data_IF_047851124264
#
_entry.id   IF_047851124264
#
_cell.length_a   1.000
_cell.length_b   1.000
_cell.length_c   1.000
_cell.angle_alpha   90.00
_cell.angle_beta   90.00
_cell.angle_gamma   90.00
#
_symmetry.space_group_name_H-M   'P 1'
#
loop_
_entity.id
_entity.type
_entity.pdbx_description
1 polymer ?
#
# COMPACT_ATOMS: atom_id res chain seq x y z
N UNK A 1 17.11 -0.92 7.28
CA UNK A 1 17.28 -1.94 8.96
C UNK A 1 16.69 -1.37 9.88
N UNK A 2 17.64 0.04 10.04
CA UNK A 2 17.54 1.09 11.03
C UNK A 2 15.68 1.16 11.30
N UNK A 3 15.41 2.42 10.00
CA UNK A 3 13.87 2.43 10.50
C UNK A 3 13.00 1.18 10.40
N UNK A 4 13.10 0.03 10.26
CA UNK A 4 12.39 -1.33 10.70
C UNK A 4 12.73 -1.68 11.87
N UNK A 5 13.69 -1.57 12.63
CA UNK A 5 14.06 -1.76 14.19
C UNK A 5 13.23 -0.73 15.04
N UNK A 6 13.40 1.10 14.55
CA UNK A 6 12.57 1.61 15.26
C UNK A 6 10.95 1.87 14.99
N UNK A 7 10.53 1.30 14.09
CA UNK A 7 9.15 0.74 14.05
C UNK A 7 8.69 -0.21 14.99
N UNK A 8 9.44 -1.25 14.87
CA UNK A 8 9.13 -2.27 15.95
C UNK A 8 9.49 -1.83 17.41
N UNK A 9 10.09 -0.73 17.96
CA UNK A 9 10.64 -0.12 19.00
C UNK A 9 9.55 0.68 19.33
N UNK A 10 8.91 0.83 18.81
CA UNK A 10 7.54 1.83 18.58
C UNK A 10 6.49 1.17 18.84
N UNK A 11 5.98 0.27 18.27
CA UNK A 11 4.97 -0.77 18.07
C UNK A 11 4.67 -1.21 19.58
N UNK A 12 6.00 -2.20 20.28
CA UNK A 12 6.34 -2.45 21.59
C UNK A 12 5.82 -1.24 22.91
N UNK A 13 6.51 -0.19 22.30
CA UNK A 13 5.88 1.18 23.43
C UNK A 13 4.52 1.01 23.04
N UNK A 14 4.15 1.18 22.03
CA UNK A 14 2.62 1.20 22.18
C UNK A 14 1.62 -0.05 22.57
N UNK A 15 2.06 -1.12 23.09
CA UNK A 15 1.80 -2.45 23.14
C UNK A 15 1.20 -3.06 21.90
N UNK A 16 1.44 -2.54 20.63
CA UNK A 16 0.67 -3.64 19.97
C UNK A 16 1.55 -4.97 19.44
N UNK A 17 0.05 -5.48 19.31
CA UNK A 17 0.79 -6.96 19.62
C UNK A 17 1.46 -7.49 17.81
N UNK A 18 2.61 -7.89 17.54
CA UNK A 18 3.38 -8.28 16.63
C UNK A 18 2.76 -9.25 15.64
N UNK A 19 3.08 -8.87 14.39
CA UNK A 19 2.53 -9.67 13.57
C UNK A 19 2.77 -11.18 13.44
N UNK A 20 2.07 -12.48 13.41
CA UNK A 20 2.87 -14.02 12.92
C UNK A 20 4.05 -13.71 12.28
N UNK A 21 3.97 -13.14 10.88
CA UNK A 21 4.94 -13.08 9.44
C UNK A 21 5.16 -11.17 9.37
N UNK A 22 6.53 -11.33 9.25
CA UNK A 22 6.82 -9.94 8.65
C UNK A 22 7.37 -10.14 7.65
N UNK A 23 6.96 -10.03 6.55
CA UNK A 23 8.28 -10.17 5.02
C UNK A 23 8.23 -8.99 4.64
N UNK A 24 9.72 -9.57 4.15
CA UNK A 24 10.75 -8.17 3.53
C UNK A 24 10.59 -8.47 2.02
N UNK A 25 10.22 -7.33 1.13
CA UNK A 25 10.30 -7.44 -0.09
C UNK A 25 11.51 -7.98 -0.90
N UNK A 26 12.69 -7.42 -0.18
CA UNK A 26 13.98 -7.74 -0.44
C UNK A 26 13.82 -9.26 -0.52
N UNK A 27 13.44 -10.17 0.20
CA UNK A 27 13.49 -11.75 0.04
C UNK A 27 12.38 -12.53 -0.23
N UNK A 28 11.93 -11.77 -1.20
CA UNK A 28 10.41 -12.23 -1.92
C UNK A 28 10.81 -11.72 -3.49
N UNK A 29 12.01 -11.39 -3.99
CA UNK A 29 11.84 -11.17 -5.49
C UNK A 29 11.43 -12.52 -6.09
N UNK A 30 12.03 -13.55 -6.31
CA UNK A 30 11.63 -14.45 -7.02
C UNK A 30 9.87 -14.74 -6.92
N UNK A 31 8.89 -14.47 -6.27
CA UNK A 31 7.47 -14.59 -5.67
C UNK A 31 7.44 -13.41 -6.53
N UNK A 32 8.20 -12.13 -6.55
CA UNK A 32 7.37 -11.23 -7.06
C UNK A 32 7.56 -11.39 -8.83
N UNK A 33 8.60 -11.60 -9.29
CA UNK A 33 9.30 -12.26 -10.59
C UNK A 33 8.20 -13.49 -11.31
N UNK A 34 7.89 -13.83 -10.64
CA UNK A 34 6.88 -15.14 -11.00
C UNK A 34 5.64 -14.17 -11.49
N UNK A 35 5.00 -14.02 -10.11
CA UNK A 35 3.94 -12.99 -10.71
C UNK A 35 3.81 -12.03 -11.63
N UNK A 36 5.05 -11.27 -11.75
CA UNK A 36 5.03 -10.35 -12.86
C UNK A 36 5.21 -11.05 -14.35
N UNK A 37 5.68 -12.19 -14.30
CA UNK A 37 5.97 -12.90 -15.34
C UNK A 37 4.77 -13.26 -16.03
N UNK A 38 3.78 -14.41 -15.16
CA UNK A 38 2.93 -14.71 -14.95
C UNK A 38 1.39 -13.77 -15.63
N UNK A 39 1.31 -12.38 -14.90
CA UNK A 39 0.55 -11.34 -16.06
C UNK A 39 1.09 -10.58 -17.23
N UNK A 40 2.26 -10.68 -17.71
CA UNK A 40 3.04 -10.75 -19.11
C UNK A 40 1.93 -11.69 -19.79
N UNK A 41 2.33 -13.18 -19.31
CA UNK A 41 2.09 -14.59 -20.27
C UNK A 41 0.14 -13.95 -20.62
N UNK A 42 -0.32 -14.21 -19.05
CA UNK A 42 -1.80 -13.89 -19.23
C UNK A 42 -2.25 -12.59 -20.04
N UNK A 43 -1.83 -11.46 -20.76
CA UNK A 43 -1.56 -10.28 -21.18
C UNK A 43 -2.23 -9.07 -19.97
N UNK A 44 -2.30 -9.81 -18.92
CA UNK A 44 -2.80 -8.15 -18.38
C UNK A 44 -1.02 -7.42 -17.41
N UNK A 45 0.02 -7.97 -18.02
CA UNK A 45 0.65 -6.37 -18.39
C UNK A 45 1.90 -6.75 -19.63
N UNK A 46 2.45 -5.88 -19.76
CA UNK A 46 3.73 -5.76 -21.27
C UNK A 46 4.60 -4.66 -20.55
N UNK A 47 5.36 -5.50 -21.46
CA UNK A 47 7.38 -4.54 -21.31
C UNK A 47 7.42 -3.50 -22.32
N UNK A 48 7.95 -2.45 -22.19
CA UNK A 48 8.54 -1.16 -22.19
C UNK A 48 9.91 -1.36 -21.89
N UNK A 49 11.14 -0.90 -23.04
CA UNK A 49 12.10 -0.79 -22.39
C UNK A 49 12.70 -1.11 -21.20
N UNK A 50 12.28 -2.21 -20.75
CA UNK A 50 12.89 -2.85 -19.36
C UNK A 50 11.46 -2.89 -18.17
N UNK A 51 11.37 -1.32 -18.50
CA UNK A 51 9.94 -1.63 -17.54
C UNK A 51 8.74 -2.46 -17.98
N UNK A 52 7.89 -2.87 -16.66
CA UNK A 52 6.51 -3.64 -17.11
C UNK A 52 5.30 -3.04 -16.14
N UNK A 53 4.35 -2.58 -16.90
CA UNK A 53 2.99 -2.31 -17.02
C UNK A 53 2.20 -2.92 -16.74
N UNK A 54 1.21 -3.33 -15.44
CA UNK A 54 -0.02 -3.55 -15.74
C UNK A 54 -0.98 -2.76 -16.70
N UNK A 55 -1.64 -3.64 -17.77
CA UNK A 55 -2.35 -2.92 -18.58
C UNK A 55 -4.20 -2.59 -17.76
N UNK A 56 -4.22 -1.75 -17.40
CA UNK A 56 -5.66 -1.41 -16.63
C UNK A 56 -6.77 -1.99 -17.19
N UNK A 57 -6.70 -1.76 -18.70
CA UNK A 57 -7.83 -2.09 -19.42
C UNK A 57 -8.00 -3.41 -19.69
N UNK A 58 -7.12 -4.51 -19.51
CA UNK A 58 -7.19 -5.62 -19.56
C UNK A 58 -7.93 -6.45 -18.72
N UNK A 59 -8.43 -5.68 -17.77
CA UNK A 59 -9.21 -6.46 -16.51
C UNK A 59 -10.36 -5.51 -16.17
N UNK A 60 -11.55 -6.42 -16.57
CA UNK A 60 -12.75 -5.30 -16.68
C UNK A 60 -13.45 -4.96 -15.02
N UNK A 61 -13.22 -5.91 -13.96
CA UNK A 61 -13.44 -5.21 -12.89
C UNK A 61 -12.52 -3.97 -11.92
N UNK A 62 -11.81 -3.64 -12.46
CA UNK A 62 -11.10 -2.33 -12.34
C UNK A 62 -11.52 -1.49 -11.35
N UNK A 63 -11.55 -1.10 -10.43
CA UNK A 63 -12.19 0.28 -9.82
C UNK A 63 -13.19 -0.09 -9.25
N UNK A 64 -13.49 -1.77 -9.04
CA UNK A 64 -14.51 -2.29 -8.01
C UNK A 64 -14.43 -1.93 -6.11
N UNK A 65 -13.39 -1.68 -6.16
CA UNK A 65 -12.83 -1.45 -4.60
C UNK A 65 -13.34 0.15 -4.07
N UNK A 66 -13.10 0.61 -5.01
CA UNK A 66 -12.88 2.50 -4.65
C UNK A 66 -14.34 2.78 -5.45
N UNK A 67 -14.93 2.20 -6.05
CA UNK A 67 -16.50 2.96 -7.20
C UNK A 67 -15.66 3.31 -8.15
N UNK A 68 -14.81 3.78 -8.50
CA UNK A 68 -14.25 4.93 -9.42
C UNK A 68 -14.61 4.09 -10.76
N UNK A 69 -14.84 4.26 -11.81
CA UNK A 69 -15.05 4.46 -13.59
C UNK A 69 -13.29 4.96 -13.74
N UNK A 70 -13.21 4.58 -14.49
CA UNK A 70 -11.72 4.95 -15.44
C UNK A 70 -11.50 6.30 -16.22
N UNK A 71 -12.79 6.60 -16.42
CA UNK A 71 -13.33 7.39 -16.90
C UNK A 71 -13.29 8.87 -15.67
N UNK A 72 -13.52 8.72 -14.93
CA UNK A 72 -13.44 9.77 -13.63
C UNK A 72 -12.08 9.65 -12.78
N UNK A 73 -11.64 8.30 -13.22
CA UNK A 73 -9.64 8.44 -12.94
C UNK A 73 -9.02 9.34 -13.94
N UNK A 74 -9.20 9.45 -15.41
CA UNK A 74 -8.53 10.18 -16.25
C UNK A 74 -8.56 11.93 -15.79
N UNK A 75 -9.96 12.27 -15.43
CA UNK A 75 -10.62 13.21 -15.66
C UNK A 75 -9.65 14.06 -14.23
N UNK A 76 -9.91 13.43 -13.40
CA UNK A 76 -8.24 13.74 -12.18
C UNK A 76 -6.99 13.67 -12.24
N UNK A 77 -6.58 13.18 -13.05
CA UNK A 77 -5.23 12.90 -13.29
C UNK A 77 -4.19 14.12 -13.75
N UNK A 78 -3.56 14.74 -12.30
CA UNK A 78 -2.61 15.37 -12.61
C UNK A 78 -1.20 14.70 -12.67
N UNK A 79 -1.24 14.01 -13.38
CA UNK A 79 -0.08 13.13 -14.06
C UNK A 79 0.87 13.50 -15.12
N UNK A 80 2.29 13.92 -14.83
CA UNK A 80 2.93 13.87 -15.91
C UNK A 80 2.89 12.06 -16.77
N UNK A 81 2.10 11.91 -17.63
CA UNK A 81 2.43 11.08 -18.39
C UNK A 81 3.30 10.11 -19.37
N UNK A 82 3.92 9.50 -18.65
CA UNK A 82 5.20 8.74 -19.05
C UNK A 82 4.30 7.95 -20.60
N UNK A 83 4.63 8.67 -21.82
CA UNK A 83 4.02 8.55 -22.88
C UNK A 83 4.24 7.56 -23.53
N UNK A 84 4.85 6.50 -22.64
CA UNK A 84 5.48 4.93 -23.03
C UNK A 84 3.98 4.05 -23.05
N UNK A 85 3.43 4.58 -21.97
CA UNK A 85 2.37 3.76 -21.69
C UNK A 85 1.20 4.02 -22.62
N UNK A 86 0.51 2.46 -22.99
CA UNK A 86 -0.63 2.47 -23.66
C UNK A 86 -1.48 3.11 -23.18
N UNK A 87 -1.95 3.16 -21.70
CA UNK A 87 -3.14 4.18 -21.14
C UNK A 87 -2.33 4.42 -20.06
N UNK A 88 -3.38 5.95 -19.58
CA UNK A 88 -2.67 7.08 -18.66
C UNK A 88 -2.52 6.31 -17.37
N UNK A 89 -3.79 5.82 -16.98
CA UNK A 89 -3.60 4.96 -15.70
C UNK A 89 -2.81 3.52 -15.47
N UNK A 90 -2.37 3.12 -16.42
CA UNK A 90 -1.65 2.25 -16.42
C UNK A 90 -0.25 2.28 -15.45
N UNK A 91 0.21 1.19 -14.46
CA UNK A 91 1.37 0.94 -12.87
C UNK A 91 2.17 0.24 -13.28
N UNK A 92 3.00 0.62 -13.18
CA UNK A 92 4.38 -0.08 -13.13
C UNK A 92 4.40 -1.38 -12.35
N UNK A 93 4.70 -2.65 -12.67
CA UNK A 93 4.78 -3.79 -11.52
C UNK A 93 6.14 -4.21 -11.44
N UNK A 94 6.83 -4.17 -12.82
CA UNK A 94 8.54 -3.80 -12.24
C UNK A 94 9.16 -2.52 -13.30
N UNK A 95 10.01 -1.86 -12.29
CA UNK A 95 11.01 -0.78 -13.18
C UNK A 95 12.28 -0.84 -13.36
N UNK A 96 12.83 -0.78 -14.67
CA UNK A 96 13.78 -1.31 -14.86
C UNK A 96 14.60 0.18 -14.05
N UNK A 97 16.48 -0.54 -13.28
CA UNK A 97 16.65 0.26 -12.08
C UNK A 97 17.55 1.81 -13.26
N UNK A 98 18.17 2.65 -12.56
CA UNK A 98 18.59 4.16 -12.81
C UNK A 98 19.82 3.39 -12.75
N UNK A 99 20.95 4.13 -12.89
CA UNK A 99 22.29 4.27 -12.51
C UNK A 99 22.54 4.59 -10.95
N UNK A 100 23.36 3.35 -9.84
CA UNK A 100 23.16 3.64 -8.88
C UNK A 100 21.80 3.19 -7.95
N UNK A 101 20.79 3.37 -8.52
CA UNK A 101 19.74 2.41 -7.46
C UNK A 101 20.07 1.31 -7.24
N UNK A 102 19.62 0.44 -6.15
CA UNK A 102 19.42 -1.08 -5.71
C UNK A 102 18.64 -1.51 -6.95
N UNK A 103 19.00 -3.13 -6.92
CA UNK A 103 18.39 -3.59 -8.41
C UNK A 103 18.66 -5.20 -8.03
N UNK A 104 17.75 -6.05 -8.74
CA UNK A 104 17.63 -7.02 -8.81
C UNK A 104 17.46 -7.78 -10.53
N UNK A 105 18.37 -9.15 -10.79
CA UNK A 105 18.44 -9.38 -11.96
C UNK A 105 16.46 -10.00 -12.29
N UNK A 106 16.26 -9.63 -13.44
CA UNK A 106 14.90 -10.35 -13.79
C UNK A 106 15.32 -10.60 -15.76
N UNK A 107 14.15 -10.79 -16.47
CA UNK A 107 13.80 -11.03 -17.90
C UNK A 107 13.79 -10.11 -18.22
N UNK A 108 13.44 -8.85 -18.08
CA UNK A 108 13.51 -7.60 -18.24
C UNK A 108 14.59 -6.62 -18.21
N UNK A 109 15.89 -7.27 -17.63
CA UNK A 109 16.62 -6.69 -17.30
C UNK A 109 16.87 -6.04 -15.91
N UNK A 110 18.26 -5.80 -15.16
CA UNK A 110 17.92 -4.73 -13.83
C UNK A 110 17.04 -3.87 -13.30
N UNK A 111 16.54 -4.48 -11.96
CA UNK A 111 15.16 -3.85 -12.17
C UNK A 111 14.74 -3.88 -10.73
N UNK A 112 13.73 -3.50 -10.25
CA UNK A 112 13.00 -3.71 -9.04
C UNK A 112 11.46 -3.55 -9.14
N UNK A 113 10.82 -4.21 -8.07
CA UNK A 113 9.23 -4.13 -8.15
C UNK A 113 8.75 -3.01 -7.90
N UNK A 114 7.49 -2.87 -8.52
CA UNK A 114 6.27 -2.21 -8.86
C UNK A 114 5.24 -1.55 -6.93
N UNK A 115 5.49 -0.76 -6.48
CA UNK A 115 4.87 -0.36 -4.97
C UNK A 115 4.00 -1.61 -4.90
N UNK A 116 3.11 -2.00 -6.24
CA UNK A 116 1.85 -2.57 -5.49
C UNK A 116 1.72 -4.04 -5.86
N UNK A 117 2.99 -4.56 -6.37
CA UNK A 117 2.88 -6.36 -6.70
C UNK A 117 3.36 -6.94 -5.46
N UNK A 118 4.28 -5.64 -4.81
CA UNK A 118 5.33 -6.69 -3.38
C UNK A 118 4.07 -7.53 -2.54
N UNK A 119 2.71 -6.62 -1.96
CA UNK A 119 1.62 -7.10 -1.48
C UNK A 119 1.08 -7.85 -1.53
N UNK A 120 0.75 -8.13 -3.35
CA UNK A 120 -0.01 -8.82 -3.61
C UNK A 120 1.23 -10.55 -4.22
N UNK A 121 2.08 -10.37 -4.56
CA UNK A 121 3.02 -11.50 -4.64
C UNK A 121 3.54 -12.37 -2.72
N UNK A 122 3.48 -11.27 -1.83
CA UNK A 122 3.85 -11.76 -0.46
C UNK A 122 2.41 -12.36 -0.03
N UNK A 123 1.20 -11.54 -0.29
CA UNK A 123 0.31 -12.12 0.53
C UNK A 123 -0.10 -13.76 -0.03
N UNK A 124 0.13 -13.41 -1.28
CA UNK A 124 -0.46 -15.15 -1.98
C UNK A 124 0.43 -16.11 -1.53
N UNK A 125 2.14 -15.90 -1.51
CA UNK A 125 2.75 -16.92 -0.72
C UNK A 125 2.53 -17.52 0.64
N UNK A 126 1.81 -16.53 1.27
CA UNK A 126 1.49 -17.01 2.82
C UNK A 126 0.36 -17.18 3.40
N UNK A 127 -0.92 -16.74 2.49
CA UNK A 127 -2.09 -16.46 2.73
C UNK A 127 -3.01 -17.06 1.36
N UNK A 128 -2.19 -17.77 0.50
CA UNK A 128 -3.04 -18.42 -0.87
C UNK A 128 -3.44 -17.34 -1.41
N UNK A 129 -4.40 -17.78 -2.54
CA UNK A 129 -5.17 -17.13 -3.97
C UNK A 129 -6.17 -16.32 -3.23
N UNK A 130 -6.78 -16.80 -1.91
CA UNK A 130 -8.32 -16.25 -1.81
C UNK A 130 -7.97 -15.74 -0.03
N UNK A 131 -8.47 -14.68 0.88
CA UNK A 131 -8.33 -15.14 2.13
C UNK A 131 -9.33 -14.09 2.50
N UNK A 132 -9.06 -14.29 3.85
CA UNK A 132 -9.97 -13.37 4.70
C UNK A 132 -10.44 -12.21 4.61
N UNK A 133 -9.37 -11.28 5.35
CA UNK A 133 -9.58 -10.05 5.18
C UNK A 133 -8.24 -9.13 4.87
N UNK A 134 -8.57 -8.50 4.05
CA UNK A 134 -7.45 -7.60 3.56
C UNK A 134 -7.68 -5.90 4.31
N UNK A 135 -6.71 -5.64 5.20
CA UNK A 135 -6.57 -4.26 6.01
C UNK A 135 -5.56 -3.42 5.49
N UNK A 136 -6.26 -1.58 5.55
CA UNK A 136 -5.41 -0.79 5.56
C UNK A 136 -5.92 0.61 5.38
N UNK A 137 -4.93 2.13 5.50
CA UNK A 137 -5.74 3.29 5.46
C UNK A 137 -6.28 3.36 4.65
N UNK A 138 -7.81 4.32 4.36
CA UNK A 138 -8.65 4.26 3.34
C UNK A 138 -7.86 5.35 2.33
N UNK A 139 -6.51 6.02 2.79
CA UNK A 139 -5.81 6.39 1.29
C UNK A 139 -5.45 5.15 0.46
N UNK A 140 -5.12 3.74 1.31
CA UNK A 140 -4.94 2.50 0.44
C UNK A 140 -5.65 2.05 -0.68
N UNK A 141 -6.94 2.61 -0.16
CA UNK A 141 -8.21 1.66 -1.22
C UNK A 141 -7.81 2.31 -2.50
N UNK A 142 -7.25 3.16 -3.01
CA UNK A 142 -7.12 3.76 -4.45
C UNK A 142 -5.54 4.73 -4.34
N UNK A 143 -4.50 4.91 -5.17
CA UNK A 143 -4.56 3.44 -6.20
C UNK A 143 -4.33 2.04 -5.75
N UNK A 144 -4.19 2.04 -4.57
CA UNK A 144 -3.02 0.87 -3.79
C UNK A 144 -3.83 -0.87 -3.65
N UNK A 145 -4.41 -1.10 -2.63
CA UNK A 145 -5.61 -2.22 -3.14
C UNK A 145 -6.54 -2.68 -4.52
N UNK A 146 -6.65 -1.61 -5.08
CA UNK A 146 -7.59 -1.61 -6.22
C UNK A 146 -6.37 -2.57 -7.43
N UNK A 147 -4.94 -1.97 -7.65
CA UNK A 147 -4.00 -2.15 -8.07
C UNK A 147 -3.48 -3.98 -7.44
N UNK A 148 -3.82 -3.90 -6.43
CA UNK A 148 -3.34 -5.46 -5.52
C UNK A 148 -4.57 -6.63 -5.92
N UNK A 149 -5.84 -5.85 -5.76
CA UNK A 149 -6.92 -6.95 -7.17
C UNK A 149 -6.57 -7.07 -7.66
N UNK A 150 -6.32 -6.03 -8.98
CA UNK A 150 -5.88 -6.02 -10.49
C UNK A 150 -5.35 -7.30 -10.19
N UNK A 151 -4.12 -6.97 -9.90
CA UNK A 151 -3.08 -8.30 -10.08
C UNK A 151 -3.01 -9.59 -9.76
N UNK A 152 -3.86 -9.88 -8.56
CA UNK A 152 -3.75 -10.75 -7.52
C UNK A 152 -4.89 -11.76 -8.29
N UNK A 153 -6.16 -11.12 -9.01
CA UNK A 153 -6.98 -11.22 -9.60
C UNK A 153 -6.98 -11.64 -11.21
N UNK A 154 -6.11 -10.97 -11.38
CA UNK A 154 -5.67 -11.52 -13.43
C UNK A 154 -4.21 -12.47 -13.07
N UNK A 155 -3.37 -12.41 -11.73
CA UNK A 155 -2.36 -13.44 -11.85
C UNK A 155 -3.26 -15.18 -11.12
N UNK A 156 -4.43 -14.92 -10.22
CA UNK A 156 -4.65 -16.33 -10.09
C UNK A 156 -5.81 -16.55 -10.25
N UNK A 157 -6.87 -15.68 -10.92
CA UNK A 157 -8.18 -16.08 -11.55
C UNK A 157 -9.55 -15.97 -10.29
N UNK A 158 -9.14 -15.92 -9.07
CA UNK A 158 -9.52 -15.31 -7.78
C UNK A 158 -9.61 -14.43 -6.85
N UNK A 159 -10.73 -14.26 -6.28
CA UNK A 159 -10.88 -13.42 -5.62
C UNK A 159 -9.45 -12.97 -4.55
N UNK A 160 -9.00 -12.13 -4.36
CA UNK A 160 -8.00 -11.83 -3.76
C UNK A 160 -8.35 -12.00 -2.07
N UNK A 161 -9.59 -11.23 -1.63
CA UNK A 161 -10.02 -11.34 -0.32
C UNK A 161 -11.48 -11.07 0.07
N UNK A 162 -11.96 -12.03 1.01
CA UNK A 162 -13.48 -11.63 1.14
C UNK A 162 -14.01 -10.85 1.56
N UNK A 163 -13.06 -9.82 2.67
CA UNK A 163 -13.44 -8.57 3.33
C UNK A 163 -12.31 -7.50 3.12
N UNK A 164 -12.71 -6.08 2.75
CA UNK A 164 -11.73 -5.37 2.77
C UNK A 164 -12.00 -4.33 4.12
N UNK A 165 -10.98 -3.74 5.16
CA UNK A 165 -11.28 -3.40 6.10
C UNK A 165 -10.40 -1.84 5.75
N UNK A 166 -11.12 -0.74 6.06
CA UNK A 166 -10.34 0.24 5.90
C UNK A 166 -10.05 1.73 6.83
N UNK A 167 -9.73 1.87 7.42
CA UNK A 167 -9.50 2.89 9.12
C UNK A 167 -9.37 4.53 8.25
N UNK A 168 -10.10 5.06 9.01
CA UNK A 168 -10.26 6.90 8.50
C UNK A 168 -9.17 7.27 8.71
N UNK A 169 -8.98 8.66 8.55
CA UNK A 169 -7.96 9.38 8.59
C UNK A 169 -7.89 9.97 10.00
N UNK A 170 -5.89 9.97 10.25
CA UNK A 170 -6.51 10.78 11.89
C UNK A 170 -5.95 12.36 11.32
N UNK A 171 -6.81 12.87 11.98
CA UNK A 171 -6.71 14.72 11.75
C UNK A 171 -5.56 15.25 12.69
N UNK A 172 -4.87 16.35 12.77
CA UNK A 172 -4.82 16.82 14.27
C UNK A 172 -4.73 18.32 13.61
N UNK A 173 -5.45 18.80 15.12
CA UNK A 173 -6.41 20.26 15.05
C UNK A 173 -7.00 20.84 13.79
N UNK A 174 -7.65 19.73 13.13
CA UNK A 174 -8.74 19.77 12.11
C UNK A 174 -8.15 20.09 10.53
N UNK A 175 -6.89 19.77 11.20
CA UNK A 175 -5.90 19.76 9.31
C UNK A 175 -5.66 18.37 9.48
N UNK A 176 -5.19 18.19 7.91
CA UNK A 176 -4.92 16.59 7.83
C UNK A 176 -3.28 16.45 7.60
N UNK A 177 -2.44 15.68 8.93
CA UNK A 177 -1.05 15.33 9.00
C UNK A 177 -0.59 15.65 7.28
N UNK A 178 0.64 16.64 7.32
CA UNK A 178 1.61 16.51 6.39
C UNK A 178 2.71 17.14 6.67
N UNK A 179 4.36 16.54 5.94
CA UNK A 179 5.29 16.84 6.50
C UNK A 179 5.68 18.34 5.96
N UNK A 180 4.77 18.82 5.28
CA UNK A 180 4.95 20.35 4.67
C UNK A 180 4.31 21.39 5.45
N UNK A 181 3.32 20.83 6.23
CA UNK A 181 2.80 21.68 7.38
C UNK A 181 3.71 21.84 8.58
N UNK A 182 4.34 20.58 9.03
CA UNK A 182 4.97 20.64 10.42
C UNK A 182 4.08 19.99 11.63
N UNK A 183 2.96 19.54 10.72
CA UNK A 183 2.11 19.14 12.18
C UNK A 183 1.87 17.62 12.08
N UNK A 184 3.50 16.92 11.57
CA UNK A 184 3.48 15.72 12.03
C UNK A 184 3.78 15.47 13.30
N UNK A 185 2.75 14.36 14.14
CA UNK A 185 3.42 13.58 14.95
C UNK A 185 3.99 12.59 15.30
N UNK A 186 5.25 12.06 15.85
CA UNK A 186 5.34 10.52 16.12
C UNK A 186 4.90 10.09 17.17
N UNK A 187 5.12 9.16 16.97
CA UNK A 187 5.06 8.57 18.24
C UNK A 187 5.56 8.41 19.30
N UNK A 188 6.70 8.30 18.87
CA UNK A 188 7.95 9.16 19.85
C UNK A 188 7.77 9.92 20.99
N UNK A 189 7.14 11.55 19.90
CA UNK A 189 7.33 12.27 20.86
C UNK A 189 5.51 12.16 21.61
N UNK A 190 4.90 11.69 21.18
CA UNK A 190 3.69 11.60 21.68
C UNK A 190 3.66 10.78 23.13
N UNK A 191 4.65 9.47 22.91
CA UNK A 191 5.01 8.76 24.33
C UNK A 191 6.07 9.48 25.20
N UNK A 192 6.63 10.41 24.67
CA UNK A 192 7.48 11.68 25.90
C UNK A 192 6.50 12.40 26.29
N UNK A 193 5.16 12.77 25.91
CA UNK A 193 3.90 13.76 26.74
C UNK A 193 2.81 12.90 27.42
N UNK A 194 2.63 11.77 26.62
CA UNK A 194 1.20 11.18 27.56
C UNK A 194 1.91 9.49 27.35
N UNK A 195 1.18 8.45 28.71
CA UNK A 195 1.43 7.15 28.75
C UNK A 195 0.68 6.64 27.37
N UNK A 196 1.63 5.48 26.86
CA UNK A 196 0.99 4.67 26.11
C UNK A 196 -0.15 4.15 26.26
N UNK A 197 -1.30 3.63 27.60
CA UNK A 197 -2.63 3.43 27.58
C UNK A 197 -2.94 4.78 27.09
N UNK A 198 -3.20 6.23 27.25
CA UNK A 198 -3.76 7.20 27.62
C UNK A 198 -4.09 7.05 25.64
N UNK A 199 -2.67 7.61 25.01
CA UNK A 199 -2.64 7.20 23.81
C UNK A 199 -3.43 6.32 22.59
N UNK A 200 -3.55 4.95 22.92
CA UNK A 200 -4.44 3.96 22.80
C UNK A 200 -5.78 4.38 23.40
N UNK A 201 -6.16 4.21 24.20
CA UNK A 201 -7.54 4.75 24.65
C UNK A 201 -8.29 5.83 24.08
N UNK A 202 -7.40 6.82 23.32
CA UNK A 202 -8.19 7.83 22.95
C UNK A 202 -8.12 7.63 21.12
N UNK A 203 -7.44 6.29 20.80
CA UNK A 203 -7.52 5.87 19.06
C UNK A 203 -9.10 5.13 19.47
N UNK A 204 -9.21 4.34 20.91
CA UNK A 204 -9.94 3.42 20.59
C UNK A 204 -11.47 4.21 20.71
N UNK A 205 -11.23 5.13 21.42
CA UNK A 205 -12.98 6.40 21.69
C UNK A 205 -13.70 6.63 20.19
N UNK A 206 -13.17 6.60 19.31
CA UNK A 206 -13.54 6.79 17.55
C UNK A 206 -13.59 5.27 17.01
N UNK A 207 -14.68 4.86 16.13
CA UNK A 207 -15.16 3.88 15.84
C UNK A 207 -14.16 4.25 14.60
N UNK A 208 -13.20 2.99 14.15
CA UNK A 208 -12.02 2.76 12.89
C UNK A 208 -12.26 3.36 12.03
N UNK A 209 -13.48 3.55 11.68
CA UNK A 209 -14.18 4.37 10.32
C UNK A 209 -14.22 5.39 10.10
N UNK A 210 -14.28 6.12 11.63
CA UNK A 210 -14.76 7.63 11.41
C UNK A 210 -13.59 8.48 11.89
N UNK A 211 -13.21 9.95 11.10
CA UNK A 211 -12.13 10.31 11.17
C UNK A 211 -11.96 11.22 12.64
N UNK A 212 -10.75 10.56 13.23
CA UNK A 212 -10.23 10.66 14.53
C UNK A 212 -9.36 12.12 14.51
N UNK A 213 -10.19 13.56 15.20
CA UNK A 213 -9.41 14.42 15.01
C UNK A 213 -8.78 14.21 16.86
N UNK A 214 -7.27 14.43 16.30
CA UNK A 214 -6.43 14.41 17.27
C UNK A 214 -5.37 15.41 17.47
N UNK A 215 -6.04 16.17 18.54
CA UNK A 215 -5.13 17.64 19.54
C UNK A 215 -4.80 16.53 20.50
N UNK A 216 -3.81 18.00 21.35
CA UNK A 216 -3.41 18.24 22.51
C UNK A 216 -4.70 17.96 23.55
N UNK A 217 -5.50 18.66 22.63
CA UNK A 217 -6.59 19.22 23.88
C UNK A 217 -7.79 17.89 23.96
N UNK A 218 -7.57 16.95 23.01
CA UNK A 218 -8.53 16.07 23.17
C UNK A 218 -7.67 14.60 23.94
N UNK A 219 -6.27 15.08 23.86
CA UNK A 219 -5.68 13.76 24.21
C UNK A 219 -5.11 14.27 26.02
N UNK A 220 -5.39 15.70 26.08
CA UNK A 220 -5.34 16.49 27.77
C UNK A 220 -6.79 15.92 28.47
N UNK A 221 -7.84 15.60 28.11
CA UNK A 221 -8.91 15.42 28.09
C UNK A 221 -9.14 14.06 28.70
N UNK A 222 -8.60 13.08 27.80
CA UNK A 222 -8.36 11.73 28.05
C UNK A 222 -7.16 10.87 28.71
N UNK A 223 -6.51 11.81 29.46
CA UNK A 223 -5.26 11.55 30.35
C UNK A 223 -5.65 11.92 31.76
#
# INVERSE_FOLDING_TARGET
>A
AEFAGEYFKDLQALKIEMPDIVPKVSEHIPEILDMVKGLVEKGHAYVVDGDVYYAVESFPGYGKLSGRSLEDMQAGARIEVDARKRHPMDFAVWKSAKPGEPAWDSPWGPGRPGWHIECSAMSLKYLGSTFDIHGGGEDLIFPHHENEIAQSEGFTGQPLARYWMHNAFLVIDREKMSKSLGNVLTVRELLGKYPAKVIRFFIVTAHYRSPLNFGAEELTAAA
#
